data_IF_715535505626
#
_entry.id   IF_715535505626
#
_cell.length_a   1.000
_cell.length_b   1.000
_cell.length_c   1.000
_cell.angle_alpha   90.00
_cell.angle_beta   90.00
_cell.angle_gamma   90.00
#
_symmetry.space_group_name_H-M   'P 1'
#
loop_
_entity.id
_entity.type
_entity.pdbx_description
1 polymer ?
#
# COMPACT_ATOMS: atom_id res chain seq x y z
N UNK A 1 10.72 26.83 -17.74
CA UNK A 1 11.35 25.08 -17.05
C UNK A 1 10.08 24.18 -17.12
N UNK A 2 10.00 23.00 -18.30
CA UNK A 2 9.21 22.29 -17.96
C UNK A 2 9.29 21.76 -16.55
N UNK A 3 8.07 20.85 -15.91
CA UNK A 3 8.26 20.09 -15.02
C UNK A 3 8.80 18.91 -15.18
N UNK A 4 9.53 18.34 -14.70
CA UNK A 4 9.67 16.41 -14.71
C UNK A 4 8.34 16.04 -14.54
N UNK A 5 7.50 15.71 -15.62
CA UNK A 5 6.38 14.77 -15.38
C UNK A 5 7.22 13.71 -15.87
N UNK A 6 7.13 12.77 -14.35
CA UNK A 6 7.79 11.42 -14.47
C UNK A 6 7.39 10.60 -15.56
N UNK A 7 8.60 9.96 -15.69
CA UNK A 7 9.56 8.62 -16.37
C UNK A 7 8.75 7.71 -16.49
N UNK A 8 7.06 7.74 -16.98
CA UNK A 8 6.54 6.87 -17.68
C UNK A 8 5.70 7.28 -18.99
N UNK A 9 6.31 7.90 -19.77
CA UNK A 9 6.06 8.05 -21.39
C UNK A 9 6.68 7.47 -21.66
N UNK A 10 7.74 6.74 -22.21
CA UNK A 10 8.24 6.05 -23.13
C UNK A 10 7.73 4.82 -23.56
N UNK A 11 6.69 3.45 -23.04
CA UNK A 11 6.55 2.17 -23.39
C UNK A 11 5.17 2.17 -22.56
N UNK A 12 3.94 2.22 -23.61
CA UNK A 12 2.89 1.73 -22.75
C UNK A 12 2.97 0.16 -21.55
N UNK A 13 2.98 0.94 -20.56
CA UNK A 13 3.12 0.34 -19.38
C UNK A 13 1.62 -1.39 -19.90
N UNK A 14 1.91 -1.99 -20.22
CA UNK A 14 0.76 -3.37 -20.30
C UNK A 14 -0.24 -3.20 -19.17
N UNK A 15 -1.52 -3.93 -19.26
CA UNK A 15 -2.51 -3.80 -18.30
C UNK A 15 -1.58 -4.34 -17.25
N UNK A 16 -1.00 -5.43 -17.30
CA UNK A 16 0.12 -6.24 -16.44
C UNK A 16 0.53 -5.36 -15.05
N UNK A 17 1.61 -4.41 -16.11
CA UNK A 17 2.50 -3.36 -15.60
C UNK A 17 1.49 -2.21 -14.63
N UNK A 18 0.80 -2.00 -14.92
CA UNK A 18 -0.36 -1.21 -14.35
C UNK A 18 -0.90 -1.85 -13.20
N UNK A 19 -1.35 -2.83 -13.30
CA UNK A 19 -1.78 -3.77 -12.05
C UNK A 19 -0.78 -3.71 -11.14
N UNK A 20 0.22 -4.23 -11.39
CA UNK A 20 1.75 -4.67 -10.96
C UNK A 20 1.95 -3.06 -10.22
N UNK A 21 1.99 -1.99 -10.99
CA UNK A 21 2.51 -0.88 -10.47
C UNK A 21 1.12 -0.37 -8.93
N UNK A 22 -0.25 -0.43 -9.26
CA UNK A 22 -0.90 -0.42 -9.01
C UNK A 22 -1.39 -1.04 -7.67
N UNK A 23 -1.03 -2.77 -7.73
CA UNK A 23 -1.18 -3.01 -6.44
C UNK A 23 0.42 -2.39 -5.45
N UNK A 24 1.62 -2.56 -5.82
CA UNK A 24 2.36 -1.75 -5.33
C UNK A 24 2.21 -0.93 -4.12
N UNK A 25 1.38 0.24 -5.18
CA UNK A 25 1.36 1.61 -4.34
C UNK A 25 0.44 1.67 -3.01
N UNK A 26 -0.92 0.56 -3.71
CA UNK A 26 -1.78 0.47 -3.15
C UNK A 26 -1.75 -0.31 -1.52
N UNK A 27 -0.29 -1.32 -1.57
CA UNK A 27 -0.03 -2.19 -0.52
C UNK A 27 1.07 -1.56 0.45
N UNK A 28 1.65 -0.60 -0.67
CA UNK A 28 2.74 0.78 0.55
C UNK A 28 2.14 1.50 1.13
N UNK A 29 0.83 2.29 0.32
CA UNK A 29 -0.09 3.29 0.89
C UNK A 29 -1.13 2.31 2.56
N UNK A 30 -1.57 1.33 2.24
CA UNK A 30 -2.01 0.38 3.19
C UNK A 30 -1.42 -0.44 4.44
N UNK A 31 0.11 -0.51 3.98
CA UNK A 31 1.12 -0.52 5.08
C UNK A 31 1.29 0.43 6.24
N UNK A 32 1.34 1.56 5.32
CA UNK A 32 1.98 2.76 6.18
C UNK A 32 0.69 3.28 6.72
N UNK A 33 -0.45 3.41 6.38
CA UNK A 33 -1.89 3.44 7.31
C UNK A 33 -1.92 2.62 8.56
N UNK A 34 -2.19 1.59 7.97
CA UNK A 34 -2.19 0.53 9.13
C UNK A 34 -0.77 0.56 10.21
N UNK A 35 0.04 0.87 9.88
CA UNK A 35 1.31 1.11 10.79
C UNK A 35 1.27 2.66 11.53
N UNK A 36 0.81 3.26 10.84
CA UNK A 36 0.26 4.79 11.52
C UNK A 36 -0.65 4.42 12.73
N UNK A 37 -1.57 4.26 12.11
CA UNK A 37 -3.11 3.98 13.32
C UNK A 37 -2.65 2.76 13.98
N UNK A 38 -2.18 1.45 13.45
CA UNK A 38 -2.21 0.44 14.02
C UNK A 38 -1.59 0.45 15.26
N UNK A 39 -0.12 1.16 14.53
CA UNK A 39 1.21 1.63 15.59
C UNK A 39 0.80 2.41 16.53
N UNK A 40 -0.03 3.64 16.91
CA UNK A 40 0.39 4.52 17.13
C UNK A 40 -1.19 3.89 18.88
N UNK A 41 -1.82 3.12 17.95
CA UNK A 41 -3.30 2.01 18.92
C UNK A 41 -2.12 1.61 20.04
N UNK A 42 -1.68 0.86 19.18
CA UNK A 42 -0.96 0.37 19.87
C UNK A 42 -0.27 0.28 20.87
N UNK A 43 0.60 1.14 20.79
CA UNK A 43 1.94 2.10 21.66
C UNK A 43 0.60 2.79 22.74
N UNK A 44 -0.35 3.54 22.22
CA UNK A 44 -1.43 3.84 23.23
C UNK A 44 -1.87 2.75 24.37
N UNK A 45 -2.22 1.84 24.11
CA UNK A 45 -2.89 0.66 24.63
C UNK A 45 -1.96 -0.02 25.74
N UNK A 46 -0.42 0.46 25.38
CA UNK A 46 0.84 0.03 26.67
C UNK A 46 0.74 -1.69 25.81
N UNK A 47 0.58 -1.57 24.79
CA UNK A 47 1.78 -3.13 24.33
C UNK A 47 2.62 -3.49 24.08
N UNK A 48 3.11 -4.46 24.40
CA UNK A 48 4.85 -4.44 25.24
C UNK A 48 5.16 -5.30 24.11
N UNK A 49 5.97 -4.58 22.98
CA UNK A 49 7.47 -5.09 21.83
C UNK A 49 6.74 -6.15 21.00
N UNK A 50 6.24 -7.32 21.69
CA UNK A 50 6.18 -8.59 20.62
C UNK A 50 4.14 -8.72 20.15
N UNK A 51 3.59 -8.54 21.18
CA UNK A 51 1.96 -8.43 20.85
C UNK A 51 1.93 -7.30 20.03
N UNK A 52 2.93 -5.76 20.05
CA UNK A 52 2.65 -4.70 19.62
C UNK A 52 2.67 -4.98 18.04
N UNK A 53 4.38 -5.89 17.68
CA UNK A 53 4.66 -6.14 16.26
C UNK A 53 3.82 -7.16 15.44
N UNK A 54 2.94 -8.00 16.20
CA UNK A 54 1.84 -8.92 15.92
C UNK A 54 1.00 -8.77 15.45
N UNK A 55 0.08 -7.44 16.31
CA UNK A 55 -1.46 -7.46 16.31
C UNK A 55 -1.14 -5.70 14.98
N UNK A 56 -0.14 -5.12 14.62
CA UNK A 56 0.39 -3.69 14.07
C UNK A 56 0.75 -4.44 12.50
N UNK A 57 1.56 -5.58 12.49
CA UNK A 57 1.51 -6.75 11.61
C UNK A 57 0.70 -7.46 10.55
N UNK A 58 -0.41 -8.02 11.69
CA UNK A 58 -1.56 -8.46 11.11
C UNK A 58 -2.64 -7.05 10.85
N UNK A 59 -2.64 -6.12 11.15
CA UNK A 59 -3.67 -4.90 10.25
C UNK A 59 -2.49 -4.44 9.15
N UNK A 60 -1.69 -4.54 9.22
CA UNK A 60 -0.33 -3.83 7.84
C UNK A 60 -0.46 -4.78 6.99
N UNK A 61 -0.30 -6.19 7.35
CA UNK A 61 -0.95 -7.23 5.97
C UNK A 61 -2.27 -7.12 5.66
N UNK A 62 -3.31 -7.26 6.34
CA UNK A 62 -4.51 -6.86 6.38
C UNK A 62 -4.77 -6.05 5.75
N UNK A 63 -4.37 -4.49 5.67
CA UNK A 63 -5.03 -3.48 5.39
C UNK A 63 -3.88 -3.60 4.07
N UNK A 64 -2.51 -3.59 3.99
CA UNK A 64 -2.34 -3.85 2.51
C UNK A 64 -1.93 -4.52 1.74
N UNK A 65 -2.83 -5.37 1.96
CA UNK A 65 -3.37 -6.63 0.93
C UNK A 65 -4.81 -6.09 0.60
N UNK A 66 -5.90 -5.50 1.39
CA UNK A 66 -6.95 -5.13 0.82
C UNK A 66 -6.79 -4.05 -0.02
N UNK A 67 -6.16 -3.02 0.90
CA UNK A 67 -5.64 -1.46 -0.06
C UNK A 67 -5.36 -2.16 -1.83
N UNK A 68 -4.30 -2.71 -1.73
CA UNK A 68 -3.80 -3.41 -2.58
C UNK A 68 -4.07 -3.78 -3.83
N UNK A 69 -4.60 -4.92 -3.36
CA UNK A 69 -5.92 -5.69 -4.94
C UNK A 69 -6.79 -4.92 -4.72
N UNK A 70 -7.51 -3.85 -4.31
CA UNK A 70 -9.18 -2.88 -4.63
C UNK A 70 -8.21 -2.06 -5.73
N UNK A 71 -6.51 -1.50 -5.51
CA UNK A 71 -6.17 -0.20 -6.31
C UNK A 71 -5.59 -1.57 -8.00
N UNK A 72 -5.09 -2.76 -7.37
CA UNK A 72 -4.47 -3.63 -8.63
C UNK A 72 -6.06 -3.89 -9.48
N UNK A 73 -7.16 -3.92 -8.84
CA UNK A 73 -8.71 -4.22 -9.84
C UNK A 73 -8.94 -3.09 -10.21
N UNK A 74 -9.22 -2.36 -9.51
CA UNK A 74 -9.06 -0.97 -10.30
C UNK A 74 -8.51 -0.60 -11.46
N UNK A 75 -7.32 -0.91 -11.38
CA UNK A 75 -6.21 -0.37 -12.56
C UNK A 75 -6.88 -1.34 -13.59
N UNK A 76 -6.43 -2.68 -12.65
CA UNK A 76 -6.80 -4.04 -14.45
C UNK A 76 -8.33 -3.43 -15.21
N UNK A 77 -9.14 -3.05 -14.31
CA UNK A 77 -10.74 -2.53 -15.40
C UNK A 77 -10.41 -1.26 -15.98
N UNK A 78 -9.37 -0.85 -15.75
CA UNK A 78 -9.04 0.60 -16.33
C UNK A 78 -8.26 0.80 -17.22
N UNK A 79 -7.13 -0.40 -17.55
CA UNK A 79 -6.02 -0.72 -18.42
C UNK A 79 -6.89 -0.91 -20.00
#
# INVERSE_FOLDING_TARGET
MPVPGGVYQSQGPSCFDKMKMGFMIGFCVGMASGGLFGGFTALRYGARGRELVHSVGKVMLQGGGTFGTFMAIGTGIRC
#
